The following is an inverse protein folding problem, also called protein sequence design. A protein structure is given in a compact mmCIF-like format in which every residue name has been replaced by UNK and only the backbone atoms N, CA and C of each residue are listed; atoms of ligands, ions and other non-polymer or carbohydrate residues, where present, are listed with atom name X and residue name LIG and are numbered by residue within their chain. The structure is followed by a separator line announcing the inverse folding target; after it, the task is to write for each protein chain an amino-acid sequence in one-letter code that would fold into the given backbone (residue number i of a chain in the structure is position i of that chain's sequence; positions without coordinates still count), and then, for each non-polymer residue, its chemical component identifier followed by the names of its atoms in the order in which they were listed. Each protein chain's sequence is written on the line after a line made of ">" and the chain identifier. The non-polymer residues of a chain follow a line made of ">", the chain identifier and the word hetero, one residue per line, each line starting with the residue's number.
data_IF_488190677089
#
_entry.id   IF_488190677089
#
_cell.length_a   1.000
_cell.length_b   1.000
_cell.length_c   1.000
_cell.angle_alpha   90.00
_cell.angle_beta   90.00
_cell.angle_gamma   90.00
#
_symmetry.space_group_name_H-M   'P 1'
#
loop_
_entity.id
_entity.type
_entity.pdbx_description
1 polymer ?
#
# COMPACT_ATOMS: atom_id res chain seq x y z
N UNK A 1 -12.91 10.37 -29.00
CA UNK A 1 -12.17 10.54 -27.43
C UNK A 1 -12.99 11.42 -26.92
N UNK A 2 -13.60 11.34 -25.89
CA UNK A 2 -15.06 12.03 -25.17
C UNK A 2 -14.07 13.15 -24.42
N UNK A 3 -14.57 14.50 -24.55
CA UNK A 3 -14.21 16.16 -24.18
C UNK A 3 -14.21 15.22 -22.37
N UNK A 4 -13.14 15.71 -21.65
CA UNK A 4 -13.22 15.81 -20.27
C UNK A 4 -14.45 16.62 -19.71
N UNK A 5 -15.01 17.87 -20.21
CA UNK A 5 -15.52 18.81 -19.97
C UNK A 5 -17.14 18.13 -19.96
N UNK A 6 -17.11 16.94 -20.59
CA UNK A 6 -18.28 16.48 -20.61
C UNK A 6 -18.72 15.22 -19.78
N UNK A 7 -17.85 14.69 -19.11
CA UNK A 7 -18.00 13.54 -17.76
C UNK A 7 -18.42 14.18 -16.93
N UNK A 8 -19.38 12.94 -16.46
CA UNK A 8 -20.43 13.30 -15.52
C UNK A 8 -19.02 13.75 -13.79
N UNK A 9 -19.93 14.83 -12.87
CA UNK A 9 -18.50 15.20 -11.72
C UNK A 9 -19.79 14.05 -10.49
N UNK A 10 -20.75 13.50 -10.81
CA UNK A 10 -21.24 12.92 -9.90
C UNK A 10 -20.44 11.45 -9.68
N UNK A 11 -20.39 11.02 -8.62
CA UNK A 11 -19.93 10.29 -7.85
C UNK A 11 -20.73 8.92 -8.82
N UNK A 12 -20.26 7.50 -8.61
CA UNK A 12 -20.67 6.22 -9.40
C UNK A 12 -21.12 5.30 -8.04
N UNK A 13 -22.56 4.84 -8.43
CA UNK A 13 -22.88 3.58 -7.56
C UNK A 13 -22.16 2.52 -7.48
N UNK A 14 -21.62 2.08 -6.29
CA UNK A 14 -21.05 0.61 -6.52
C UNK A 14 -21.65 -0.11 -6.34
N UNK A 15 -21.56 -0.98 -7.26
CA UNK A 15 -23.14 -2.40 -7.29
C UNK A 15 -22.83 -3.45 -6.47
N UNK A 16 -21.82 -3.62 -5.77
CA UNK A 16 -21.05 -4.54 -4.98
C UNK A 16 -21.97 -3.78 -3.49
N UNK A 17 -22.04 -3.02 -3.27
CA UNK A 17 -22.54 -2.51 -1.39
C UNK A 17 -23.47 -1.05 -1.88
N UNK A 18 -24.35 -0.95 -1.36
CA UNK A 18 -25.40 -0.78 -0.86
C UNK A 18 -24.95 0.60 -0.12
N UNK A 19 -25.47 1.88 -0.69
CA UNK A 19 -25.03 3.13 -0.21
C UNK A 19 -23.27 3.45 -0.19
N UNK A 20 -22.92 2.65 -0.96
CA UNK A 20 -21.19 3.20 -1.42
C UNK A 20 -21.17 3.39 -3.15
N UNK A 21 -19.93 4.18 -3.20
CA UNK A 21 -19.64 5.42 -4.27
C UNK A 21 -18.27 5.66 -4.79
N UNK A 22 -17.89 5.21 -6.17
CA UNK A 22 -17.29 5.62 -6.33
C UNK A 22 -16.68 6.57 -6.98
N UNK A 23 -15.22 7.65 -7.09
CA UNK A 23 -15.11 8.84 -7.89
C UNK A 23 -15.92 8.98 -9.35
N UNK A 24 -15.97 10.23 -9.53
CA UNK A 24 -16.92 10.66 -10.63
C UNK A 24 -16.02 10.40 -12.01
N UNK A 25 -16.63 10.12 -13.03
CA UNK A 25 -15.85 9.66 -13.99
C UNK A 25 -14.83 11.30 -14.58
N UNK A 26 -15.24 12.21 -14.24
CA UNK A 26 -14.76 13.32 -14.14
C UNK A 26 -13.04 13.45 -13.40
N UNK A 27 -13.50 13.24 -12.05
CA UNK A 27 -12.56 13.54 -11.44
C UNK A 27 -11.27 12.10 -11.55
N UNK A 28 -11.70 10.59 -12.25
CA UNK A 28 -11.32 9.57 -13.38
C UNK A 28 -9.97 10.18 -13.75
N UNK A 29 -10.87 10.74 -14.99
CA UNK A 29 -10.29 11.16 -15.91
C UNK A 29 -8.90 12.66 -15.98
N UNK A 30 -8.94 12.77 -14.48
CA UNK A 30 -7.98 14.01 -13.94
C UNK A 30 -6.75 13.92 -13.27
N UNK A 31 -7.35 12.49 -12.32
CA UNK A 31 -6.55 12.50 -11.43
C UNK A 31 -5.63 10.79 -11.51
N UNK A 32 -6.72 10.10 -12.39
CA UNK A 32 -5.56 8.44 -12.59
C UNK A 32 -5.56 8.63 -13.92
N UNK A 33 -4.15 9.01 -13.92
CA UNK A 33 -2.94 8.28 -15.56
C UNK A 33 -3.18 7.09 -15.83
N UNK A 34 -3.69 6.62 -17.06
CA UNK A 34 -3.49 5.51 -17.73
C UNK A 34 -2.11 4.44 -17.49
N UNK A 35 -0.82 5.57 -17.21
CA UNK A 35 0.14 5.06 -17.24
C UNK A 35 1.01 5.65 -15.72
N UNK A 36 2.22 4.87 -15.54
CA UNK A 36 2.52 5.61 -14.58
C UNK A 36 4.28 6.58 -14.87
N UNK A 37 5.05 7.33 -14.26
CA UNK A 37 6.42 7.79 -14.56
C UNK A 37 7.69 6.78 -13.97
N UNK A 38 7.30 5.68 -14.18
CA UNK A 38 8.10 4.74 -13.30
C UNK A 38 9.29 4.28 -14.68
N UNK A 39 10.47 4.86 -14.55
CA UNK A 39 11.82 4.76 -15.33
C UNK A 39 12.57 3.22 -15.00
N UNK A 40 11.94 2.46 -14.40
CA UNK A 40 12.21 1.19 -14.44
C UNK A 40 13.74 0.82 -13.08
N UNK A 41 13.67 2.26 -12.60
CA UNK A 41 14.34 2.43 -10.92
C UNK A 41 15.92 1.66 -11.10
N UNK A 42 16.96 1.98 -11.81
CA UNK A 42 17.86 1.34 -11.88
C UNK A 42 18.86 2.04 -10.57
N UNK A 43 19.05 1.61 -9.94
CA UNK A 43 20.28 1.42 -8.67
C UNK A 43 21.63 0.75 -9.05
N UNK A 44 22.44 1.86 -9.20
CA UNK A 44 24.01 1.44 -9.34
C UNK A 44 24.56 0.37 -8.20
N UNK A 45 24.11 0.48 -6.88
CA UNK A 45 24.09 -0.11 -5.87
C UNK A 45 23.15 -0.82 -4.58
N UNK A 46 22.41 -1.75 -5.67
CA UNK A 46 21.09 -2.42 -4.74
C UNK A 46 21.94 -2.72 -3.25
N UNK A 47 20.44 -3.09 -2.22
CA UNK A 47 20.90 -3.04 -0.79
C UNK A 47 21.36 -4.60 -1.28
N UNK A 48 21.82 -5.47 -0.24
CA UNK A 48 22.34 -7.14 -0.45
C UNK A 48 22.01 -7.81 0.91
N UNK A 49 21.62 -6.63 1.99
CA UNK A 49 21.51 -7.10 3.12
C UNK A 49 20.59 -8.45 4.22
N UNK A 50 19.80 -8.27 2.97
CA UNK A 50 18.38 -9.06 3.39
C UNK A 50 17.73 -8.47 4.51
N UNK A 51 17.66 -7.17 4.42
CA UNK A 51 16.56 -5.81 5.29
C UNK A 51 15.57 -6.45 4.63
N UNK A 52 14.24 -5.99 5.27
CA UNK A 52 13.04 -6.06 5.02
C UNK A 52 12.83 -4.83 5.18
N UNK A 53 11.24 -4.29 4.31
CA UNK A 53 10.60 -3.54 4.37
C UNK A 53 8.69 -3.91 4.79
N UNK A 54 8.26 -3.49 5.49
CA UNK A 54 7.49 -3.76 6.31
C UNK A 54 6.35 -3.12 5.60
N UNK A 55 5.29 -3.35 4.55
CA UNK A 55 4.23 -2.41 4.12
C UNK A 55 2.93 -2.56 5.09
N UNK A 56 2.71 -2.05 5.65
CA UNK A 56 1.10 -1.78 6.30
C UNK A 56 0.19 -1.21 5.18
N UNK A 57 -1.26 -2.26 4.60
CA UNK A 57 -1.88 -1.86 4.08
C UNK A 57 -2.96 -1.71 4.79
N UNK A 58 -4.39 -1.15 4.47
CA UNK A 58 -6.15 -1.58 4.64
C UNK A 58 -6.45 -2.85 3.62
N UNK A 59 -7.27 -3.88 4.58
CA UNK A 59 -8.15 -4.61 4.38
C UNK A 59 -9.50 -4.59 4.30
N UNK A 60 -10.05 -2.97 4.49
CA UNK A 60 -10.81 -2.30 4.45
C UNK A 60 -10.81 -1.70 3.36
N UNK A 61 -11.93 -1.60 1.93
CA UNK A 61 -11.99 -0.77 0.81
C UNK A 61 -13.12 0.78 1.60
N UNK A 62 -14.19 0.69 2.28
CA UNK A 62 -15.05 1.90 2.41
C UNK A 62 -15.10 2.46 3.76
N UNK A 63 -14.79 3.88 3.85
CA UNK A 63 -14.84 4.93 4.49
C UNK A 63 -15.95 4.95 4.43
N UNK A 64 -16.53 5.54 6.26
CA UNK A 64 -17.71 6.09 6.27
C UNK A 64 -17.55 7.95 6.18
N UNK A 65 -18.39 8.02 5.85
CA UNK A 65 -18.30 9.76 5.31
C UNK A 65 -19.56 10.43 5.87
N UNK A 66 -18.74 11.63 6.86
CA UNK A 66 -19.91 12.67 7.37
C UNK A 66 -21.36 12.13 6.85
N UNK A 67 -21.47 12.23 5.85
CA UNK A 67 -22.84 12.76 5.13
C UNK A 67 -23.92 10.84 5.64
N UNK A 68 -22.95 9.91 5.97
CA UNK A 68 -23.59 8.49 6.09
C UNK A 68 -23.56 7.75 4.90
N UNK A 69 -22.71 8.00 3.90
CA UNK A 69 -22.24 7.31 2.52
C UNK A 69 -21.15 6.76 2.84
N UNK A 70 -20.98 5.90 2.12
CA UNK A 70 -19.76 5.01 1.91
C UNK A 70 -18.92 5.85 0.51
N UNK A 71 -17.61 5.54 0.75
CA UNK A 71 -16.67 5.72 -0.11
C UNK A 71 -16.24 4.98 -0.04
N UNK A 72 -15.44 4.26 -1.24
CA UNK A 72 -14.73 3.11 -1.71
C UNK A 72 -12.90 4.04 -2.26
N UNK A 73 -12.21 3.78 -0.75
CA UNK A 73 -11.06 4.51 -0.23
C UNK A 73 -10.48 2.98 -0.06
N UNK A 74 -10.10 2.29 -0.72
CA UNK A 74 -8.80 1.04 -0.35
C UNK A 74 -7.09 1.78 -0.67
N UNK A 75 -6.68 0.73 -0.55
CA UNK A 75 -5.22 1.09 -0.96
C UNK A 75 -5.28 1.70 -2.51
N UNK A 76 -4.76 2.86 -2.61
CA UNK A 76 -4.57 3.26 -4.27
C UNK A 76 -3.13 2.58 -4.88
N UNK A 77 -3.55 1.87 -5.85
CA UNK A 77 -2.46 1.30 -6.77
C UNK A 77 -0.78 1.82 -6.38
N UNK A 78 -1.47 2.82 -7.56
CA UNK A 78 -0.02 3.51 -7.49
C UNK A 78 0.73 4.27 -6.42
N UNK A 79 0.13 4.52 -5.47
CA UNK A 79 0.81 5.44 -4.30
C UNK A 79 1.61 4.18 -3.39
N UNK A 80 0.96 2.94 -3.51
CA UNK A 80 1.08 2.07 -2.73
C UNK A 80 2.25 0.70 -3.85
N UNK A 81 2.35 0.64 -4.60
CA UNK A 81 2.96 -0.37 -6.05
C UNK A 81 4.33 0.41 -6.41
N UNK A 82 4.16 2.00 -6.71
CA UNK A 82 5.80 2.67 -7.18
C UNK A 82 6.59 2.21 -6.17
N UNK A 83 6.50 3.06 -4.72
CA UNK A 83 7.38 2.72 -3.62
C UNK A 83 7.70 1.24 -3.69
N UNK A 84 7.19 0.37 -3.38
CA UNK A 84 7.70 -0.80 -3.66
C UNK A 84 8.30 -1.33 -4.72
N UNK A 85 7.97 -0.82 -5.98
CA UNK A 85 8.92 -0.92 -7.09
C UNK A 85 10.21 -0.34 -6.94
N UNK A 86 10.25 0.67 -6.24
CA UNK A 86 11.48 1.13 -5.97
C UNK A 86 12.29 0.60 -5.03
N UNK A 87 11.73 0.35 -3.75
CA UNK A 87 12.14 -0.65 -2.93
C UNK A 87 12.92 -1.70 -3.14
N UNK A 88 12.18 -2.63 -4.24
CA UNK A 88 12.26 -4.01 -4.81
C UNK A 88 13.66 -4.06 -5.95
N UNK A 89 13.76 -2.91 -6.56
CA UNK A 89 14.69 -2.49 -6.98
C UNK A 89 15.55 -2.13 -7.05
N UNK A 90 15.79 -1.49 -5.59
CA UNK A 90 16.54 -1.55 -4.53
C UNK A 90 17.37 -2.05 -3.79
N UNK A 91 16.73 -3.74 -3.98
CA UNK A 91 17.43 -4.91 -3.28
C UNK A 91 16.46 -5.57 -2.02
N UNK A 92 15.43 -4.63 -1.66
CA UNK A 92 14.64 -5.08 -0.19
C UNK A 92 13.98 -5.91 -0.49
N UNK A 93 14.04 -7.01 0.17
CA UNK A 93 12.78 -7.86 1.00
C UNK A 93 11.23 -7.28 1.28
N UNK A 94 10.57 -7.28 0.56
CA UNK A 94 8.84 -6.80 0.95
C UNK A 94 7.96 -7.77 1.63
N UNK A 95 7.93 -7.29 2.99
CA UNK A 95 6.46 -7.80 3.43
C UNK A 95 5.49 -7.21 3.49
N UNK A 96 4.05 -7.93 3.58
CA UNK A 96 2.92 -7.20 3.60
C UNK A 96 1.85 -7.59 4.33
N UNK A 97 1.37 -6.44 5.82
CA UNK A 97 0.55 -6.59 6.18
C UNK A 97 -0.32 -6.05 6.15
N UNK A 98 -1.88 -6.63 6.64
CA UNK A 98 -2.85 -6.04 7.18
C UNK A 98 -3.36 -5.64 8.75
N UNK A 99 -4.08 -5.23 9.63
CA UNK A 99 -4.56 -5.14 10.55
C UNK A 99 -5.10 -6.76 11.12
N UNK A 100 -5.91 -7.09 9.93
CA UNK A 100 -6.76 -8.63 10.40
C UNK A 100 -6.09 -9.57 9.64
N UNK A 101 -4.78 -9.78 8.83
CA UNK A 101 -4.51 -10.53 8.12
C UNK A 101 -5.34 -11.01 6.80
N UNK A 102 -6.54 -9.87 6.43
CA UNK A 102 -7.40 -10.50 5.15
C UNK A 102 -6.44 -9.80 4.15
N UNK A 103 -7.07 -10.19 2.71
CA UNK A 103 -6.09 -10.00 1.85
C UNK A 103 -6.65 -8.30 1.78
N UNK A 104 -5.31 -7.48 0.85
CA UNK A 104 -5.54 -6.27 0.70
C UNK A 104 -6.37 -5.63 -0.06
N UNK A 105 -7.44 -4.84 0.18
CA UNK A 105 -8.29 -4.44 -0.99
C UNK A 105 -7.34 -2.95 -1.34
N UNK A 106 -7.19 -3.03 -3.07
CA UNK A 106 -7.02 -2.17 -3.69
C UNK A 106 -8.34 -1.54 -4.26
N UNK A 107 -7.99 -0.31 -4.81
CA UNK A 107 -8.84 0.62 -5.86
C UNK A 107 -8.46 0.41 -6.97
N UNK A 108 -9.59 -0.81 -7.67
CA UNK A 108 -8.66 -1.54 -9.15
C UNK A 108 -9.42 0.09 -10.19
N UNK A 109 -10.49 0.78 -9.43
CA UNK A 109 -10.80 2.23 -10.23
C UNK A 109 -9.73 3.12 -10.43
N UNK A 110 -8.95 2.79 -9.74
CA UNK A 110 -7.30 3.66 -9.81
C UNK A 110 -5.82 2.87 -10.88
N UNK A 111 -6.11 1.65 -11.03
CA UNK A 111 -5.08 0.82 -11.29
C UNK A 111 -4.76 1.55 -12.77
N UNK A 112 -3.64 2.04 -13.07
CA UNK A 112 -2.97 2.13 -14.54
C UNK A 112 -2.54 1.38 -15.10
N UNK A 113 -4.06 1.17 -15.90
CA UNK A 113 -4.25 -0.01 -17.02
C UNK A 113 -3.18 -0.31 -18.37
N UNK A 114 -2.58 0.68 -18.37
CA UNK A 114 -2.01 0.83 -19.64
C UNK A 114 -0.49 0.52 -18.97
N UNK A 115 0.00 0.57 -17.98
CA UNK A 115 1.46 0.22 -17.25
C UNK A 115 1.51 -1.16 -17.26
N UNK A 116 2.15 -1.58 -18.12
CA UNK A 116 2.76 -2.96 -18.21
C UNK A 116 3.75 -3.33 -16.98
N UNK A 117 4.62 -2.45 -16.15
CA UNK A 117 5.53 -2.42 -15.20
C UNK A 117 4.88 -2.86 -13.83
N UNK A 118 3.96 -1.58 -13.51
CA UNK A 118 2.50 -1.95 -12.38
C UNK A 118 2.18 -2.87 -12.78
N UNK A 119 1.26 -3.42 -13.90
CA UNK A 119 0.74 -4.77 -14.02
C UNK A 119 1.76 -6.24 -13.40
N UNK A 120 2.67 -6.58 -14.40
CA UNK A 120 3.83 -7.36 -13.94
C UNK A 120 4.34 -7.01 -12.22
N UNK A 121 4.52 -5.93 -11.84
CA UNK A 121 4.55 -5.83 -10.43
C UNK A 121 3.56 -6.73 -9.48
N UNK A 122 2.63 -6.30 -10.17
CA UNK A 122 0.63 -6.82 -9.05
C UNK A 122 0.66 -7.86 -9.55
N UNK A 123 1.27 -8.67 -10.33
CA UNK A 123 0.96 -9.96 -10.83
C UNK A 123 1.92 -11.04 -9.95
N UNK A 124 2.92 -10.01 -9.80
CA UNK A 124 4.33 -11.03 -9.14
C UNK A 124 3.86 -10.61 -7.39
N UNK A 125 3.27 -9.69 -6.78
CA UNK A 125 2.98 -9.83 -5.55
C UNK A 125 1.72 -10.18 -5.06
N UNK A 126 0.86 -10.52 -6.04
CA UNK A 126 -0.41 -11.07 -5.86
C UNK A 126 -0.75 -12.19 -4.83
N UNK A 127 -0.07 -12.95 -4.62
CA UNK A 127 0.52 -13.98 -3.58
C UNK A 127 0.65 -13.43 -2.04
N UNK A 128 1.35 -12.22 -1.81
CA UNK A 128 1.83 -11.64 -0.72
C UNK A 128 0.51 -10.88 -0.46
N UNK A 129 -0.06 -10.30 -1.40
CA UNK A 129 -1.11 -9.44 -1.31
C UNK A 129 -2.44 -10.20 -1.17
N UNK A 130 -2.47 -11.40 -1.15
CA UNK A 130 -4.09 -12.40 -0.54
C UNK A 130 -3.41 -12.97 0.68
N UNK A 131 -2.16 -13.21 0.73
CA UNK A 131 -2.18 -13.70 2.18
C UNK A 131 -1.33 -13.00 2.97
N UNK A 132 -1.54 -11.37 2.97
CA UNK A 132 -1.42 -10.99 4.33
C UNK A 132 -1.02 -11.13 5.60
N UNK A 133 0.12 -10.94 6.06
CA UNK A 133 0.43 -11.45 7.80
C UNK A 133 -0.72 -10.65 8.48
N UNK A 134 -1.33 -10.83 9.67
CA UNK A 134 -1.63 -10.23 10.91
C UNK A 134 -0.26 -9.12 11.27
N UNK A 135 -1.10 -8.19 11.57
CA UNK A 135 -0.12 -7.10 12.13
C UNK A 135 0.30 -7.09 13.30
N UNK A 136 -0.32 -7.94 13.93
CA UNK A 136 -0.28 -8.07 15.74
C UNK A 136 0.84 -8.95 15.60
N UNK A 137 0.54 -10.12 15.09
CA UNK A 137 1.08 -11.59 15.16
C UNK A 137 3.03 -10.78 14.10
N UNK A 138 2.80 -10.49 13.32
CA UNK A 138 4.11 -9.75 12.90
C UNK A 138 5.08 -8.79 13.67
N UNK A 139 4.23 -8.33 14.82
CA UNK A 139 4.56 -7.15 15.07
C UNK A 139 5.73 -8.00 16.50
N UNK A 140 4.34 -8.95 16.98
CA UNK A 140 5.14 -10.38 18.45
C UNK A 140 6.29 -10.95 17.57
N UNK A 141 6.66 -11.46 16.00
CA UNK A 141 7.63 -11.83 15.45
C UNK A 141 8.94 -11.23 15.84
N UNK A 142 8.55 -10.02 15.30
CA UNK A 142 9.77 -8.62 15.23
C UNK A 142 10.03 -8.67 16.46
N UNK A 143 9.10 -8.14 17.44
CA UNK A 143 9.74 -7.85 18.98
C UNK A 143 10.92 -9.26 19.33
N UNK A 144 10.46 -10.32 19.31
CA UNK A 144 10.96 -11.31 19.23
C UNK A 144 12.50 -11.66 18.86
N UNK A 145 12.30 -11.02 17.30
CA UNK A 145 13.83 -11.41 16.51
C UNK A 145 14.33 -9.78 17.26
N UNK A 146 13.82 -8.82 17.60
CA UNK A 146 14.56 -7.73 17.99
C UNK A 146 15.41 -8.31 19.34
N UNK A 147 14.24 -9.03 20.36
CA UNK A 147 14.86 -9.50 21.74
C UNK A 147 15.53 -10.03 21.51
N UNK A 148 16.15 -11.01 20.73
CA UNK A 148 16.82 -12.12 20.51
C UNK A 148 18.49 -11.40 19.86
N UNK A 149 18.30 -10.42 19.11
CA UNK A 149 19.18 -10.02 18.15
C UNK A 149 20.12 -9.58 19.30
N UNK A 150 19.39 -8.36 20.04
CA UNK A 150 19.88 -7.60 21.17
C UNK A 150 20.42 -7.98 22.68
N UNK A 151 19.94 -9.25 22.96
CA UNK A 151 20.62 -10.00 23.90
C UNK A 151 22.37 -10.46 23.66
N UNK A 152 22.21 -10.01 22.31
CA UNK A 152 24.07 -10.50 21.70
C UNK A 152 24.95 -8.81 21.81
N UNK A 153 23.61 -7.96 21.80
CA UNK A 153 24.16 -6.47 21.49
C UNK A 153 24.32 -5.44 22.27
N UNK A 154 24.32 -4.92 23.55
CA UNK A 154 24.26 -4.40 24.65
C UNK A 154 23.44 -3.06 24.35
N UNK A 155 21.78 -3.31 24.06
CA UNK A 155 20.92 -2.23 23.74
C UNK A 155 20.50 -1.50 25.23
N UNK A 156 20.79 -1.74 26.18
CA UNK A 156 20.62 -1.45 27.58
C UNK A 156 20.79 0.26 28.09
N UNK A 157 21.34 0.63 27.25
CA UNK A 157 21.52 2.29 27.69
C UNK A 157 20.49 2.78 26.93
N UNK A 158 19.76 2.91 26.12
CA UNK A 158 18.52 4.13 26.27
C UNK A 158 17.25 3.67 27.04
N UNK A 159 17.78 3.88 28.10
CA UNK A 159 16.74 4.44 29.12
C UNK A 159 17.33 5.46 29.26
N UNK A 160 15.83 6.67 28.49
CA UNK A 160 15.68 8.23 28.89
C UNK A 160 15.62 8.20 30.90
N UNK A 161 16.91 8.42 31.35
CA UNK A 161 17.24 8.50 32.34
C UNK A 161 16.36 10.35 32.67
N UNK A 162 15.51 10.00 33.12
CA UNK A 162 14.65 11.14 33.03
C UNK A 162 15.40 12.28 34.60
N UNK A 163 16.48 12.84 34.17
CA UNK A 163 17.18 13.80 35.19
C UNK A 163 16.53 14.78 35.43
N UNK A 164 15.36 15.02 36.43
CA UNK A 164 14.65 16.16 36.66
C UNK A 164 15.45 17.11 37.47
N UNK A 165 16.06 18.35 37.20
CA UNK A 165 16.14 19.42 38.21
C UNK A 165 16.07 21.15 37.34
#
# INVERSE_FOLDING_TARGET
>A
MTNPQELSRSPVADPAEENAWFPSLYSLSQYIPPVTDFDGANYAAPHRGGKKILMVATDERYVLMKNGTMFSSGNHPVETMLPMMHLDKAGFEIEVTTLSGNPVKFEMWAMPRQDAAVAEFYARYLPNINNGRDFAEFLSEFAGELNASHMGSGWSSYRDDGDST
#
